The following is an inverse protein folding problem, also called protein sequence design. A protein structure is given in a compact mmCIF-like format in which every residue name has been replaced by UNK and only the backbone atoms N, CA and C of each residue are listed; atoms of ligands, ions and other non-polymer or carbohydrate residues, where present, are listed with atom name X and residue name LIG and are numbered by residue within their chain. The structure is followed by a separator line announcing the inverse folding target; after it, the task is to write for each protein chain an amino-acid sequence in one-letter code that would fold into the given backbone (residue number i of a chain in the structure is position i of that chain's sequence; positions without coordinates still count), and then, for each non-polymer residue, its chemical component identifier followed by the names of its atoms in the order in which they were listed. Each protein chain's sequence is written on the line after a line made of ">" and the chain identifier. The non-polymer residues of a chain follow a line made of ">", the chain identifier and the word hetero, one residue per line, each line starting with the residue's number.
data_IF_872760034140
#
_entry.id   IF_872760034140
#
_cell.length_a   1.000
_cell.length_b   1.000
_cell.length_c   1.000
_cell.angle_alpha   90.00
_cell.angle_beta   90.00
_cell.angle_gamma   90.00
#
_symmetry.space_group_name_H-M   'P 1'
#
loop_
_entity.id
_entity.type
_entity.pdbx_description
1 polymer ?
#
# COMPACT_ATOMS: atom_id res chain seq x y z
N UNK A 1 3.44 9.20 -57.80
CA UNK A 1 2.94 8.56 -57.09
C UNK A 1 4.12 8.50 -55.98
N UNK A 2 3.56 9.59 -54.95
CA UNK A 2 4.71 9.69 -53.95
C UNK A 2 4.09 9.52 -52.92
N UNK A 3 5.05 8.38 -52.00
CA UNK A 3 4.11 7.85 -51.13
C UNK A 3 4.15 8.22 -49.73
N UNK A 4 3.27 8.65 -49.29
CA UNK A 4 3.09 9.67 -47.73
C UNK A 4 3.62 8.71 -46.87
N UNK A 5 4.68 8.82 -46.26
CA UNK A 5 5.60 8.41 -45.36
C UNK A 5 4.63 9.33 -43.88
N UNK A 6 3.61 8.51 -43.55
CA UNK A 6 2.92 8.82 -42.39
C UNK A 6 4.00 8.84 -41.13
N UNK A 7 4.28 10.14 -40.77
CA UNK A 7 4.91 10.28 -39.29
C UNK A 7 4.19 9.10 -38.41
N UNK A 8 5.09 8.33 -37.95
CA UNK A 8 4.95 7.33 -36.28
C UNK A 8 4.83 8.46 -35.79
N UNK A 9 3.54 8.71 -34.88
CA UNK A 9 3.24 9.22 -34.13
C UNK A 9 4.38 8.35 -32.29
N UNK A 10 5.40 9.50 -32.20
CA UNK A 10 5.78 8.65 -31.14
C UNK A 10 5.50 9.42 -29.92
N UNK A 11 4.19 8.34 -29.86
CA UNK A 11 3.44 8.50 -28.58
C UNK A 11 4.59 7.94 -27.11
N UNK A 12 5.18 9.33 -26.43
CA UNK A 12 5.80 9.26 -25.14
C UNK A 12 4.79 8.59 -24.25
N UNK A 13 5.38 7.84 -23.08
CA UNK A 13 4.33 7.31 -22.57
C UNK A 13 4.66 8.65 -21.62
N UNK A 14 3.67 9.24 -21.24
CA UNK A 14 3.79 10.65 -19.99
C UNK A 14 2.75 9.35 -19.15
N UNK A 15 3.88 9.25 -17.49
CA UNK A 15 2.70 8.77 -16.86
C UNK A 15 3.00 10.21 -15.99
N UNK A 16 1.69 10.41 -15.23
CA UNK A 16 1.76 11.18 -14.25
C UNK A 16 2.46 10.75 -13.06
N UNK A 17 2.61 12.03 -11.97
CA UNK A 17 2.78 11.94 -10.95
C UNK A 17 1.38 11.89 -9.97
N UNK A 18 1.76 11.07 -8.98
CA UNK A 18 0.62 10.75 -8.05
C UNK A 18 0.60 11.42 -7.35
N UNK A 19 -0.74 11.69 -7.36
CA UNK A 19 -1.12 13.06 -6.23
C UNK A 19 -2.53 13.15 -5.41
N UNK A 20 -3.28 11.80 -5.76
CA UNK A 20 -4.57 11.75 -5.36
C UNK A 20 -4.65 11.49 -3.85
N UNK A 21 -5.65 11.72 -3.21
CA UNK A 21 -5.95 11.57 -1.80
C UNK A 21 -7.15 10.07 -1.80
N UNK A 22 -6.20 9.49 -1.12
CA UNK A 22 -6.68 8.00 -1.18
C UNK A 22 -7.40 7.99 0.56
N UNK A 23 -7.96 8.79 0.89
CA UNK A 23 -8.27 8.79 2.43
C UNK A 23 -9.89 8.31 1.85
N UNK A 24 -9.88 7.06 2.88
CA UNK A 24 -11.25 6.19 2.99
C UNK A 24 -11.51 4.96 1.87
N UNK A 25 -10.57 4.74 1.54
CA UNK A 25 -10.29 4.13 0.05
C UNK A 25 -9.51 2.94 1.38
N UNK A 26 -9.25 1.43 0.21
CA UNK A 26 -8.63 0.38 0.17
C UNK A 26 -7.50 0.22 -0.11
N UNK A 27 -6.13 0.55 0.18
CA UNK A 27 -4.85 0.59 -0.23
C UNK A 27 -3.73 -0.71 0.21
N UNK A 28 -3.36 -1.44 -1.08
CA UNK A 28 -2.52 -2.20 -0.69
C UNK A 28 -1.16 -1.51 -0.86
N UNK A 29 0.11 -1.81 -0.64
CA UNK A 29 1.16 -1.86 -0.52
C UNK A 29 1.55 -3.44 -0.46
N UNK A 30 2.10 -3.49 -2.10
CA UNK A 30 2.69 -5.10 -2.94
C UNK A 30 4.28 -4.38 -2.26
N UNK A 31 4.94 -5.26 -1.92
CA UNK A 31 5.91 -5.29 -1.23
C UNK A 31 6.99 -6.26 -2.51
N UNK A 32 8.39 -6.82 -2.85
CA UNK A 32 9.16 -6.41 -1.56
C UNK A 32 9.56 -5.03 -1.78
N UNK A 33 9.21 -4.04 -0.42
CA UNK A 33 9.62 -2.67 0.15
C UNK A 33 11.33 -3.30 0.36
N UNK A 34 12.43 -2.31 0.27
CA UNK A 34 14.05 -2.20 0.72
C UNK A 34 13.37 -1.98 2.40
N UNK A 35 14.80 -1.97 3.36
CA UNK A 35 14.50 -1.83 4.62
C UNK A 35 14.11 -0.69 4.77
N UNK A 36 13.40 -0.29 5.42
CA UNK A 36 13.48 1.13 6.14
C UNK A 36 12.93 2.43 4.53
N UNK A 37 12.45 1.09 3.97
CA UNK A 37 11.20 1.68 2.69
C UNK A 37 10.34 2.01 2.38
N UNK A 38 9.07 2.81 2.43
CA UNK A 38 7.34 2.35 2.28
C UNK A 38 7.20 3.23 0.95
N UNK A 39 6.27 2.84 0.85
CA UNK A 39 5.36 3.97 -0.41
C UNK A 39 5.14 5.17 0.15
N UNK A 40 5.04 6.43 -0.01
CA UNK A 40 4.68 7.92 0.36
C UNK A 40 2.97 8.12 0.55
N UNK A 41 2.88 7.16 1.22
CA UNK A 41 1.14 6.67 1.44
C UNK A 41 0.84 7.74 2.72
N UNK A 42 1.98 8.02 3.28
CA UNK A 42 1.56 9.09 4.38
C UNK A 42 1.60 10.82 3.66
N UNK A 43 2.16 11.12 2.37
CA UNK A 43 2.13 12.03 1.79
C UNK A 43 1.04 12.30 1.21
N UNK A 44 0.53 11.06 0.26
CA UNK A 44 -0.56 10.75 -0.53
C UNK A 44 -1.94 10.66 -0.04
N UNK A 45 -1.94 10.27 1.49
CA UNK A 45 -3.12 10.85 2.39
C UNK A 45 -2.91 12.00 2.66
N UNK A 46 -3.21 13.58 2.00
CA UNK A 46 -3.24 14.40 2.39
C UNK A 46 -4.77 14.80 2.25
N UNK A 47 -5.55 15.29 3.94
CA UNK A 47 -4.52 16.21 4.99
C UNK A 47 -4.81 15.06 6.30
N UNK A 48 -3.73 15.46 7.05
CA UNK A 48 -3.41 14.99 8.27
C UNK A 48 -4.16 16.32 9.36
N UNK A 49 -4.64 17.22 8.69
CA UNK A 49 -5.93 18.39 9.03
C UNK A 49 -6.81 17.79 9.54
N UNK A 50 -7.03 16.70 8.72
CA UNK A 50 -8.33 15.92 10.00
C UNK A 50 -7.92 14.29 10.37
N UNK A 51 -7.34 14.44 11.32
CA UNK A 51 -7.12 13.43 11.88
C UNK A 51 -7.70 12.33 12.28
N UNK A 52 -7.41 10.98 11.45
CA UNK A 52 -7.88 9.82 11.55
C UNK A 52 -8.46 10.07 13.49
N UNK A 53 -10.04 9.51 14.03
CA UNK A 53 -10.03 9.53 15.17
C UNK A 53 -9.30 8.30 16.10
N UNK A 54 -8.90 7.52 15.52
CA UNK A 54 -8.40 6.09 15.87
C UNK A 54 -7.68 5.92 14.86
N UNK A 55 -6.40 4.66 15.32
CA UNK A 55 -5.78 4.28 14.23
C UNK A 55 -5.40 3.41 15.21
N UNK A 56 -5.51 1.83 14.28
CA UNK A 56 -5.74 0.36 14.50
C UNK A 56 -4.25 -0.18 13.62
N UNK A 57 -3.71 -0.97 14.19
CA UNK A 57 -2.77 -2.02 13.99
C UNK A 57 -2.95 -3.50 14.26
N UNK A 58 -3.31 -4.03 12.55
CA UNK A 58 -3.73 -5.52 12.98
C UNK A 58 -2.22 -6.02 12.42
N UNK A 59 -1.77 -7.14 13.10
CA UNK A 59 -0.28 -7.75 12.55
C UNK A 59 -0.56 -9.23 13.37
N UNK A 60 0.26 -10.34 12.89
CA UNK A 60 0.63 -11.58 13.57
C UNK A 60 1.67 -11.25 14.46
N UNK A 61 2.27 -10.30 14.69
CA UNK A 61 3.47 -10.01 15.91
C UNK A 61 3.50 -9.58 17.36
N UNK A 62 3.68 -10.03 18.15
CA UNK A 62 3.28 -9.06 19.37
C UNK A 62 3.64 -8.29 19.66
N UNK A 63 4.47 -7.49 18.80
CA UNK A 63 4.99 -6.17 18.93
C UNK A 63 3.88 -5.05 18.47
N UNK A 64 3.54 -3.67 19.30
CA UNK A 64 2.69 -3.18 18.52
C UNK A 64 2.73 -2.15 18.05
N UNK A 65 4.45 -2.18 17.30
CA UNK A 65 4.71 -1.31 16.72
C UNK A 65 4.65 -2.06 15.06
N UNK A 66 4.24 -1.40 14.18
CA UNK A 66 4.39 -1.28 12.92
C UNK A 66 5.26 -1.47 12.00
N UNK A 67 6.06 -2.03 11.60
CA UNK A 67 7.79 -2.81 10.95
C UNK A 67 7.67 -1.72 9.92
N UNK A 68 6.52 -1.56 8.97
CA UNK A 68 6.66 -0.59 8.19
C UNK A 68 6.19 0.72 8.28
N UNK A 69 5.26 1.56 9.39
CA UNK A 69 4.76 2.64 9.33
C UNK A 69 5.19 2.99 10.85
N UNK A 70 6.20 4.04 11.31
CA UNK A 70 6.19 4.24 12.67
C UNK A 70 5.44 5.06 13.04
N UNK A 71 4.20 4.41 13.67
CA UNK A 71 3.27 6.13 14.07
C UNK A 71 2.37 5.58 15.27
N UNK A 72 1.93 6.39 16.01
CA UNK A 72 1.27 5.77 17.34
C UNK A 72 0.07 5.10 17.24
N UNK A 73 -0.27 3.83 17.44
CA UNK A 73 -1.55 3.65 17.22
C UNK A 73 -2.45 3.12 18.53
N UNK A 74 -3.83 3.53 18.89
CA UNK A 74 -4.96 3.57 19.55
C UNK A 74 -5.44 2.25 19.98
N UNK A 75 -4.86 1.22 19.33
CA UNK A 75 -5.22 -0.29 19.39
C UNK A 75 -4.52 -1.15 18.43
N UNK A 76 -4.08 -2.25 19.09
CA UNK A 76 -3.22 -3.17 18.31
C UNK A 76 -4.01 -4.69 18.48
N UNK A 77 -4.32 -5.50 18.12
CA UNK A 77 -4.81 -6.28 17.16
C UNK A 77 -3.51 -7.88 16.96
N UNK A 78 -3.16 -8.10 17.71
CA UNK A 78 -2.68 -9.55 17.24
C UNK A 78 -3.51 -10.85 16.83
N UNK A 79 -3.55 -11.17 15.42
CA UNK A 79 -4.50 -11.86 14.80
C UNK A 79 -3.99 -12.83 14.45
N UNK A 80 -4.70 -14.16 15.04
CA UNK A 80 -3.80 -15.73 15.25
C UNK A 80 -5.19 -16.22 14.18
N UNK A 81 -6.17 -16.77 14.63
CA UNK A 81 -7.39 -16.95 14.20
C UNK A 81 -8.85 -16.00 13.73
N UNK A 82 -9.93 -16.87 13.48
CA UNK A 82 -11.43 -16.39 13.02
C UNK A 82 -11.50 -15.48 14.24
N UNK A 83 -11.32 -15.84 15.49
CA UNK A 83 -12.09 -14.79 16.39
C UNK A 83 -11.48 -13.55 17.39
N UNK A 84 -10.23 -13.65 16.66
CA UNK A 84 -9.76 -12.32 16.62
C UNK A 84 -10.07 -11.13 15.78
N UNK A 85 -9.88 -11.90 14.32
CA UNK A 85 -10.52 -10.96 13.45
C UNK A 85 -12.22 -10.47 13.69
N UNK A 86 -12.71 -11.25 14.46
CA UNK A 86 -14.12 -11.12 15.15
C UNK A 86 -14.35 -10.00 15.91
N UNK A 87 -13.13 -10.16 16.96
CA UNK A 87 -12.80 -9.16 17.80
C UNK A 87 -12.40 -7.39 17.09
N UNK A 88 -11.37 -7.96 16.30
CA UNK A 88 -11.00 -6.36 15.58
C UNK A 88 -12.08 -5.75 15.06
N UNK A 89 -13.09 -6.83 13.91
CA UNK A 89 -14.07 -6.30 13.12
C UNK A 89 -15.15 -5.59 13.94
N UNK A 90 -15.24 -5.55 15.72
CA UNK A 90 -16.29 -5.19 16.47
C UNK A 90 -15.55 -4.11 16.90
N UNK A 91 -14.09 -4.12 17.12
CA UNK A 91 -13.68 -2.41 17.65
C UNK A 91 -13.65 -1.86 16.25
N UNK A 92 -13.45 -2.25 15.04
CA UNK A 92 -13.16 -1.03 13.84
C UNK A 92 -14.51 -0.72 13.59
N UNK A 93 -15.42 -1.48 13.84
CA UNK A 93 -16.95 -1.25 13.93
C UNK A 93 -17.67 0.09 14.76
N UNK A 94 -17.13 -0.61 15.86
CA UNK A 94 -17.48 0.66 16.98
C UNK A 94 -16.56 1.61 17.20
N UNK A 95 -15.34 2.08 16.42
CA UNK A 95 -14.54 2.93 16.58
C UNK A 95 -14.95 4.06 16.18
N UNK A 96 -14.32 5.21 16.74
CA UNK A 96 -14.75 6.70 15.85
C UNK A 96 -14.42 6.74 14.83
N UNK A 97 -14.85 7.37 13.62
CA UNK A 97 -14.81 7.60 12.36
C UNK A 97 -13.81 9.35 11.93
N UNK A 98 -13.13 9.73 11.16
CA UNK A 98 -12.65 8.52 10.50
C UNK A 98 -11.47 7.56 11.08
N UNK A 99 -11.57 6.27 10.73
CA UNK A 99 -10.74 5.23 11.03
C UNK A 99 -9.42 4.89 10.51
N UNK A 100 -7.82 4.67 10.79
CA UNK A 100 -7.41 3.97 9.52
C UNK A 100 -6.90 2.64 10.57
N UNK A 101 -7.18 1.79 9.46
CA UNK A 101 -6.41 0.71 9.91
C UNK A 101 -5.57 -0.03 8.84
N UNK A 102 -4.17 -0.46 9.58
CA UNK A 102 -3.05 -1.04 9.00
C UNK A 102 -3.16 -2.72 9.60
N UNK A 103 -3.04 -3.33 8.16
CA UNK A 103 -2.85 -4.83 8.48
C UNK A 103 -1.34 -4.79 7.93
N UNK A 104 -0.80 -5.48 8.51
CA UNK A 104 0.37 -6.07 8.27
C UNK A 104 0.58 -7.46 7.90
N UNK A 105 0.95 -8.24 6.92
CA UNK A 105 1.43 -9.56 6.54
C UNK A 105 0.60 -10.57 6.75
N UNK A 106 -0.96 -10.41 6.68
CA UNK A 106 -1.41 -11.36 7.31
C UNK A 106 -2.73 -11.48 6.16
N UNK A 107 -3.65 -11.98 5.48
CA UNK A 107 -4.57 -12.33 4.51
C UNK A 107 -5.69 -11.78 5.33
N UNK A 108 -5.99 -10.84 4.65
CA UNK A 108 -7.78 -10.15 5.42
C UNK A 108 -8.99 -11.22 4.85
N UNK A 109 -9.82 -11.94 5.69
CA UNK A 109 -10.67 -12.52 5.58
C UNK A 109 -12.08 -11.98 4.85
N UNK A 110 -12.31 -12.32 3.87
CA UNK A 110 -13.42 -12.53 2.68
C UNK A 110 -14.37 -11.42 3.41
N UNK A 111 -14.94 -11.62 4.40
CA UNK A 111 -16.16 -11.07 5.08
C UNK A 111 -15.67 -9.43 5.76
N UNK A 112 -14.66 -9.38 5.99
CA UNK A 112 -13.98 -7.98 6.36
C UNK A 112 -14.24 -6.77 4.96
N UNK A 113 -14.21 -7.63 3.93
CA UNK A 113 -14.47 -6.43 2.78
C UNK A 113 -15.73 -5.53 2.76
N UNK A 114 -16.25 -6.42 3.00
CA UNK A 114 -18.08 -5.84 3.00
C UNK A 114 -17.92 -4.98 3.97
N UNK A 115 -17.35 -4.98 5.32
CA UNK A 115 -17.87 -4.04 6.49
C UNK A 115 -17.30 -3.26 6.21
N UNK A 116 -15.83 -3.20 5.53
CA UNK A 116 -15.01 -1.44 5.38
C UNK A 116 -15.46 -0.73 4.44
N UNK A 117 -16.32 0.53 5.22
CA UNK A 117 -16.76 1.58 4.62
C UNK A 117 -15.81 2.57 4.27
N UNK A 118 -16.47 3.68 3.69
CA UNK A 118 -15.42 5.04 2.39
C UNK A 118 -15.38 5.88 4.24
N UNK A 119 -15.83 5.49 5.53
CA UNK A 119 -14.92 6.35 6.63
C UNK A 119 -14.02 5.33 7.09
N UNK A 120 -13.61 4.53 6.56
CA UNK A 120 -12.76 3.97 6.83
C UNK A 120 -11.09 3.89 5.77
N UNK A 121 -9.99 4.21 6.13
CA UNK A 121 -8.95 3.85 5.10
C UNK A 121 -8.68 2.67 5.71
N UNK A 122 -8.14 1.75 4.93
CA UNK A 122 -7.50 0.70 5.08
C UNK A 122 -6.20 0.60 4.39
N UNK A 123 -5.20 0.37 4.74
CA UNK A 123 -3.68 0.38 4.65
C UNK A 123 -3.28 -1.29 4.77
N UNK A 124 -2.88 -2.22 3.71
CA UNK A 124 -2.38 -3.19 3.29
C UNK A 124 -1.01 -3.35 3.62
N UNK A 125 -0.33 -3.94 4.38
CA UNK A 125 0.76 -3.82 4.01
C UNK A 125 1.35 -5.63 3.82
N UNK A 126 1.82 -5.95 2.24
CA UNK A 126 2.03 -7.52 2.10
C UNK A 126 3.54 -7.43 1.31
N UNK A 127 4.25 -8.45 1.97
CA UNK A 127 6.15 -8.23 1.41
C UNK A 127 6.01 -9.34 0.47
N UNK A 128 4.68 -10.72 0.71
CA UNK A 128 4.98 -11.51 -0.32
C UNK A 128 4.47 -11.02 -1.62
N UNK A 129 4.09 -11.79 -2.71
CA UNK A 129 3.45 -11.45 -3.40
C UNK A 129 1.82 -12.19 -3.45
N UNK A 130 1.31 -10.96 -4.01
CA UNK A 130 -0.70 -11.10 -3.64
C UNK A 130 -0.66 -11.77 -4.99
N UNK A 131 -1.17 -13.56 -4.83
CA UNK A 131 -1.54 -13.92 -6.25
C UNK A 131 -2.83 -13.71 -6.73
N UNK A 132 -4.07 -13.32 -5.88
CA UNK A 132 -5.73 -13.26 -5.87
C UNK A 132 -5.93 -11.27 -5.40
N UNK A 133 -5.81 -10.77 -6.14
CA UNK A 133 -6.12 -9.36 -5.85
C UNK A 133 -7.35 -8.63 -6.11
N UNK A 134 -7.92 -8.69 -4.41
CA UNK A 134 -9.04 -8.60 -3.43
C UNK A 134 -9.34 -6.40 -4.13
N UNK A 135 -10.69 -5.97 -4.12
CA UNK A 135 -11.19 -5.44 -4.23
C UNK A 135 -10.55 -3.69 -3.64
N UNK A 136 -9.27 -3.95 -3.50
CA UNK A 136 -8.57 -2.28 -3.55
C UNK A 136 -9.23 -1.62 -4.40
N UNK A 137 -8.56 0.12 -4.36
CA UNK A 137 -9.33 0.79 -4.76
C UNK A 137 -7.62 1.20 -4.94
N UNK A 138 -6.55 1.06 -4.27
CA UNK A 138 -4.74 1.59 -4.97
C UNK A 138 -4.43 0.59 -4.35
N UNK A 139 -3.16 0.46 -5.28
CA UNK A 139 -1.95 -0.30 -5.25
C UNK A 139 -0.97 0.57 -5.33
N UNK A 140 -0.09 0.35 -4.48
CA UNK A 140 1.66 1.25 -4.54
C UNK A 140 1.91 -0.36 -4.88
N UNK A 141 3.14 -0.58 -5.93
CA UNK A 141 4.34 -1.33 -5.82
C UNK A 141 5.49 -0.90 -5.49
N UNK A 142 6.32 -1.81 -5.38
CA UNK A 142 7.87 -1.06 -4.73
C UNK A 142 8.88 -0.87 -5.69
N UNK A 143 9.67 0.02 -6.07
CA UNK A 143 10.50 -0.04 -7.20
C UNK A 143 10.88 -1.22 -8.09
N UNK A 144 10.77 -1.69 -9.02
CA UNK A 144 11.02 -2.82 -9.91
C UNK A 144 12.47 -2.72 -10.34
N UNK A 145 13.41 -3.58 -9.32
CA UNK A 145 14.52 -3.71 -9.98
C UNK A 145 14.82 -4.71 -10.22
N UNK A 146 14.17 -5.97 -9.51
CA UNK A 146 14.02 -7.29 -9.81
C UNK A 146 13.08 -7.83 -11.05
N UNK A 147 13.98 -8.76 -12.06
CA UNK A 147 12.86 -9.09 -13.08
C UNK A 147 11.37 -9.50 -12.50
N UNK A 148 11.78 -10.60 -12.05
CA UNK A 148 10.97 -11.44 -11.20
C UNK A 148 9.54 -10.60 -11.05
N UNK A 149 9.90 -9.70 -9.92
CA UNK A 149 8.95 -8.81 -9.23
C UNK A 149 8.11 -7.98 -10.15
N UNK A 150 9.20 -7.46 -11.39
CA UNK A 150 8.08 -6.98 -12.71
C UNK A 150 7.15 -7.52 -13.26
N UNK A 151 7.52 -8.81 -13.09
CA UNK A 151 6.65 -10.08 -13.64
C UNK A 151 5.38 -10.17 -13.17
N UNK A 152 5.23 -10.11 -11.89
CA UNK A 152 4.58 -9.82 -11.14
C UNK A 152 3.22 -8.83 -10.67
N UNK A 153 4.40 -7.88 -11.02
CA UNK A 153 3.26 -6.22 -11.59
C UNK A 153 2.66 -6.41 -12.67
N UNK A 154 3.47 -6.59 -13.36
CA UNK A 154 2.45 -6.85 -14.95
C UNK A 154 1.63 -7.91 -14.79
N UNK A 155 1.37 -8.89 -14.16
CA UNK A 155 0.28 -9.97 -13.49
C UNK A 155 -0.93 -9.71 -13.17
N UNK A 156 -0.53 -8.72 -11.91
CA UNK A 156 -1.55 -7.93 -11.00
C UNK A 156 -1.90 -6.95 -12.09
N UNK A 157 -1.56 -5.92 -12.56
CA UNK A 157 -1.64 -4.82 -13.58
C UNK A 157 -3.23 -5.14 -14.98
N UNK A 158 -2.90 -6.52 -15.63
CA UNK A 158 -3.26 -7.19 -16.44
C UNK A 158 -4.76 -7.38 -15.81
N UNK A 159 -4.77 -7.63 -14.59
CA UNK A 159 -6.31 -7.92 -13.49
C UNK A 159 -6.82 -6.46 -13.57
N UNK A 160 -5.95 -5.76 -13.25
CA UNK A 160 -6.49 -4.05 -12.72
C UNK A 160 -6.82 -3.11 -13.29
N UNK A 161 -5.82 -2.77 -14.46
CA UNK A 161 -5.40 -1.56 -14.96
C UNK A 161 -6.70 -1.72 -16.21
N UNK A 162 -6.09 -2.32 -17.57
CA UNK A 162 -6.55 -2.48 -18.34
C UNK A 162 -6.12 -4.16 -19.24
N UNK A 163 -7.20 -4.38 -19.85
CA UNK A 163 -6.81 -6.28 -20.66
C UNK A 163 -6.57 -6.06 -21.74
N UNK A 164 -6.25 -4.99 -22.53
CA UNK A 164 -4.76 -4.73 -23.26
C UNK A 164 -3.38 -4.38 -23.01
N UNK A 165 -3.44 -4.45 -21.30
CA UNK A 165 -2.40 -4.19 -21.29
C UNK A 165 -1.64 -5.03 -21.63
N UNK A 166 -0.07 -4.83 -22.64
CA UNK A 166 0.96 -5.57 -23.04
C UNK A 166 2.32 -5.75 -22.19
N UNK A 167 2.93 -6.85 -22.38
CA UNK A 167 4.20 -6.72 -22.20
C UNK A 167 5.01 -5.83 -22.25
N UNK A 168 4.67 -5.46 -23.55
CA UNK A 168 5.68 -4.55 -24.09
C UNK A 168 5.42 -3.36 -23.54
N UNK A 169 4.18 -2.30 -23.51
CA UNK A 169 4.26 -1.78 -22.77
C UNK A 169 4.64 -1.27 -20.85
N UNK A 170 4.46 -2.25 -20.51
CA UNK A 170 5.10 -3.13 -19.23
C UNK A 170 6.29 -2.81 -19.05
N UNK A 171 7.10 -3.07 -19.87
CA UNK A 171 8.71 -3.32 -20.01
C UNK A 171 9.35 -1.56 -20.38
N UNK A 172 8.41 -1.19 -21.10
CA UNK A 172 8.91 0.02 -21.47
C UNK A 172 8.88 0.98 -20.29
N UNK A 173 7.12 0.79 -19.66
CA UNK A 173 6.88 1.72 -18.19
C UNK A 173 8.46 1.58 -17.18
N UNK A 174 8.23 0.07 -16.94
CA UNK A 174 9.21 -0.41 -15.56
C UNK A 174 10.71 0.05 -16.00
N UNK A 175 11.29 0.09 -17.18
CA UNK A 175 12.57 0.55 -17.68
C UNK A 175 12.40 2.02 -17.42
N UNK A 176 11.50 2.91 -17.37
CA UNK A 176 11.81 4.68 -17.45
C UNK A 176 11.55 4.78 -15.89
N UNK A 177 10.92 4.16 -15.47
CA UNK A 177 10.67 4.31 -13.98
C UNK A 177 11.68 3.96 -12.81
N UNK A 178 12.58 2.96 -13.28
CA UNK A 178 13.81 2.47 -13.07
C UNK A 178 14.64 3.38 -13.26
N UNK A 179 15.00 4.39 -14.56
CA UNK A 179 15.55 5.05 -14.64
C UNK A 179 15.48 6.34 -13.81
N UNK A 180 14.49 6.62 -13.21
CA UNK A 180 14.14 7.38 -12.63
C UNK A 180 13.85 7.18 -11.03
N UNK A 181 14.45 6.14 -10.74
CA UNK A 181 14.14 5.58 -9.23
C UNK A 181 12.89 5.69 -8.51
N UNK A 182 11.84 5.64 -9.47
CA UNK A 182 10.41 6.08 -8.99
C UNK A 182 9.44 4.81 -9.15
N UNK A 183 8.72 4.85 -7.82
CA UNK A 183 7.77 3.31 -7.69
C UNK A 183 6.32 3.61 -8.66
N UNK A 184 5.76 2.63 -8.63
CA UNK A 184 4.62 2.63 -9.45
C UNK A 184 3.02 2.50 -8.84
N UNK A 185 2.18 3.12 -9.16
CA UNK A 185 0.72 3.19 -8.33
C UNK A 185 -0.19 3.09 -9.28
N UNK A 186 -1.14 2.08 -9.16
CA UNK A 186 -2.37 1.71 -9.48
C UNK A 186 -3.55 2.69 -8.69
N UNK A 187 -4.31 3.76 -9.59
CA UNK A 187 -5.41 3.93 -8.28
C UNK A 187 -6.65 4.11 -9.41
N UNK A 188 -7.75 3.62 -8.50
CA UNK A 188 -9.00 4.29 -9.19
C UNK A 188 -10.08 4.84 -8.83
N UNK A 189 -8.97 5.54 -7.16
CA UNK A 189 -10.26 6.40 -6.57
C UNK A 189 -11.12 7.79 -6.92
N UNK A 190 -10.46 8.34 -7.88
CA UNK A 190 -11.17 9.52 -9.22
C UNK A 190 -11.42 8.69 -10.00
N UNK A 191 -11.81 7.36 -10.26
CA UNK A 191 -12.09 7.31 -11.53
C UNK A 191 -13.40 5.76 -11.53
N UNK A 192 -14.33 6.26 -12.20
CA UNK A 192 -15.70 4.93 -12.53
C UNK A 192 -15.72 3.63 -13.10
N UNK A 193 -14.64 3.40 -13.76
CA UNK A 193 -14.36 1.86 -14.40
C UNK A 193 -13.28 1.19 -14.27
N UNK A 194 -12.22 1.91 -15.02
CA UNK A 194 -10.92 1.24 -14.98
C UNK A 194 -9.71 2.30 -14.40
N UNK A 195 -9.05 2.14 -13.23
CA UNK A 195 -8.37 2.87 -12.70
C UNK A 195 -6.54 3.18 -13.56
N UNK A 196 -6.26 4.54 -13.17
CA UNK A 196 -4.66 4.41 -14.10
C UNK A 196 -3.51 4.15 -13.41
N UNK A 197 -2.42 3.93 -14.56
CA UNK A 197 -1.19 4.21 -13.36
C UNK A 197 -1.04 5.44 -13.35
N UNK A 198 0.16 6.23 -12.45
CA UNK A 198 0.65 6.99 -12.00
C UNK A 198 2.12 6.22 -11.34
N UNK A 199 3.21 7.49 -11.73
CA UNK A 199 4.50 7.23 -10.48
C UNK A 199 4.55 7.76 -9.37
N UNK A 200 5.44 7.07 -8.18
CA UNK A 200 5.87 8.36 -7.26
C UNK A 200 7.38 8.56 -6.82
N UNK A 201 7.62 9.25 -5.76
CA UNK A 201 8.82 9.29 -5.54
C UNK A 201 8.88 8.19 -4.41
N UNK A 202 9.77 7.15 -4.15
CA UNK A 202 10.09 6.32 -3.04
C UNK A 202 10.76 6.85 -1.86
N UNK A 203 11.35 7.72 -2.54
CA UNK A 203 12.84 8.38 -1.67
C UNK A 203 12.43 9.79 -0.86
N UNK A 204 11.41 10.07 -1.02
CA UNK A 204 10.44 11.44 0.12
C UNK A 204 10.84 10.90 1.77
N UNK A 205 12.06 11.55 2.20
CA UNK A 205 11.80 11.77 3.94
C UNK A 205 11.75 10.50 4.63
N UNK A 206 11.71 9.50 4.60
CA UNK A 206 11.90 8.57 5.73
C UNK A 206 12.91 8.67 6.69
N UNK A 207 12.35 9.22 7.96
CA UNK A 207 13.45 9.25 8.97
C UNK A 207 13.20 7.89 9.54
N UNK A 208 14.09 6.84 9.78
CA UNK A 208 14.32 5.72 9.88
C UNK A 208 15.01 5.67 11.81
N UNK A 209 14.03 5.97 12.30
CA UNK A 209 14.04 6.35 13.54
C UNK A 209 13.10 6.13 14.41
N UNK A 210 12.84 5.41 14.87
CA UNK A 210 11.90 4.48 16.12
C UNK A 210 12.17 5.71 17.16
N UNK A 211 10.72 6.65 17.47
CA UNK A 211 10.67 7.13 18.57
C UNK A 211 11.00 6.96 19.98
N UNK A 212 11.36 7.78 20.92
CA UNK A 212 11.56 7.03 21.93
C UNK A 212 10.70 6.25 22.76
N UNK A 213 9.62 7.28 22.49
CA UNK A 213 8.29 5.95 22.93
C UNK A 213 8.41 4.55 22.49
N UNK A 214 9.12 4.65 21.45
CA UNK A 214 8.39 3.33 20.53
C UNK A 214 9.82 2.22 21.17
N UNK A 215 11.12 2.98 20.91
CA UNK A 215 11.98 2.33 21.94
C UNK A 215 12.18 2.19 23.84
N UNK A 216 11.08 2.76 24.51
CA UNK A 216 11.01 2.24 25.36
C UNK A 216 9.62 1.07 25.41
N UNK A 217 8.90 1.27 24.99
CA UNK A 217 7.88 -0.06 24.42
C UNK A 217 8.45 -1.56 24.14
N UNK A 218 9.49 -1.39 23.45
CA UNK A 218 10.61 -2.25 22.34
C UNK A 218 11.06 -2.82 23.94
N UNK A 219 11.93 -2.11 24.92
CA UNK A 219 12.81 -2.24 25.68
C UNK A 219 11.72 -2.91 26.94
N UNK A 220 10.90 -2.48 27.07
CA UNK A 220 9.52 -3.13 28.12
C UNK A 220 9.68 -4.87 27.67
N UNK A 221 8.92 -4.63 26.84
CA UNK A 221 8.86 -6.02 26.33
C UNK A 221 9.67 -7.18 25.98
N UNK A 222 10.78 -6.59 25.59
CA UNK A 222 12.41 -7.51 25.97
C UNK A 222 12.67 -7.79 27.35
N UNK A 223 12.29 -6.49 28.52
CA UNK A 223 12.71 -7.05 29.78
C UNK A 223 11.70 -8.18 30.58
N UNK A 224 10.36 -7.81 30.17
CA UNK A 224 9.52 -8.57 30.07
C UNK A 224 9.46 -10.15 30.00
N UNK A 225 9.98 -10.55 28.79
CA UNK A 225 10.48 -11.68 28.18
C UNK A 225 11.49 -12.46 28.30
N UNK A 226 12.52 -11.54 28.82
CA UNK A 226 14.05 -12.19 28.50
C UNK A 226 14.54 -12.35 29.93
N UNK A 227 13.39 -11.85 31.45
CA UNK A 227 13.94 -11.95 32.78
C UNK A 227 13.58 -13.85 33.33
N UNK A 228 14.47 -14.75 32.71
CA UNK A 228 14.78 -15.94 33.48
C UNK A 228 16.20 -15.70 34.20
#
# INVERSE_FOLDING_TARGET
>A
MYSEVVPMEITTLQIEAFNTNVHGSKILCQGPFQQGKYPPIMDSIQQLRQPFKKKILISNTTFSLSKYMPMSYDAHFQVKDSQDWTLALTYMTYAPKPLLVMVEDIGIPDGLWQKLNRTTTLVHWVSAPVLQIRPYDTIFFAPMDDTSYSDTVYKILQSVYKASYSTKEHKEIAQELRVAAAGMVWSKVEEEAQGRVFWYDPISHQGDHLTKKQLSELFQWLSNHFVE
#
